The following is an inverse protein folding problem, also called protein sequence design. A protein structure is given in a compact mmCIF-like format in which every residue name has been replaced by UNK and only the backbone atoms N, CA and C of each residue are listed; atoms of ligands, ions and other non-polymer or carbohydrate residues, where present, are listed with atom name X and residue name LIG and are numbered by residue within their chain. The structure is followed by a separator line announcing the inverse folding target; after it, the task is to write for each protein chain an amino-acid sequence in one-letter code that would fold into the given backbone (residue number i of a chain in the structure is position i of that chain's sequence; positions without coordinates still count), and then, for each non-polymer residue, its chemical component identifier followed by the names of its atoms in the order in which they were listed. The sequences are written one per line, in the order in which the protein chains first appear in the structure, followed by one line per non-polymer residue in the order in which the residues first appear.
data_IF_326467317964
#
_entry.id   IF_326467317964
#
_cell.length_a   1.000
_cell.length_b   1.000
_cell.length_c   1.000
_cell.angle_alpha   90.00
_cell.angle_beta   90.00
_cell.angle_gamma   90.00
#
_symmetry.space_group_name_H-M   'P 1'
#
loop_
_entity.id
_entity.type
_entity.pdbx_description
1 polymer ?
#
# COMPACT_ATOMS: atom_id res chain seq x y z
N UNK A 1 13.17 -1.59 4.92
CA UNK A 1 13.07 -0.35 4.16
C UNK A 1 11.76 0.14 4.61
N UNK A 2 11.57 1.31 5.41
CA UNK A 2 10.20 2.14 6.51
C UNK A 2 9.08 2.30 4.91
N UNK A 3 8.31 1.87 4.38
CA UNK A 3 7.02 2.51 4.04
C UNK A 3 6.73 3.63 5.06
N UNK A 4 6.47 4.90 4.06
CA UNK A 4 6.55 5.78 4.26
C UNK A 4 5.32 6.66 4.41
N UNK A 5 4.52 7.44 5.42
CA UNK A 5 3.34 7.72 5.11
C UNK A 5 2.66 8.58 4.18
N UNK A 6 3.81 9.12 3.34
CA UNK A 6 3.38 9.24 1.92
C UNK A 6 2.92 8.15 0.52
N UNK A 7 3.83 6.97 1.16
CA UNK A 7 3.74 5.83 0.08
C UNK A 7 1.78 5.29 0.34
N UNK A 8 2.21 5.05 1.65
CA UNK A 8 0.83 4.95 2.08
C UNK A 8 -0.33 5.90 1.61
N UNK A 9 -0.17 6.89 2.02
CA UNK A 9 -1.67 7.79 1.65
C UNK A 9 -1.35 7.72 -0.12
N UNK A 10 -0.04 7.80 -0.72
CA UNK A 10 -0.25 7.40 -2.02
C UNK A 10 -1.13 6.49 -2.88
N UNK A 11 -0.84 5.29 -2.27
CA UNK A 11 -1.20 3.88 -2.67
C UNK A 11 -2.86 3.74 -1.89
N UNK A 12 -2.80 4.32 -0.77
CA UNK A 12 -4.77 4.85 -0.22
C UNK A 12 -5.77 5.77 -1.51
N UNK A 13 -4.79 7.13 -2.75
CA UNK A 13 -5.46 7.78 -2.94
C UNK A 13 -5.72 6.86 -4.56
N UNK A 14 -4.80 5.83 -4.88
CA UNK A 14 -5.28 4.88 -5.87
C UNK A 14 -6.17 4.08 -5.36
N UNK A 15 -5.69 3.29 -4.51
CA UNK A 15 -6.79 2.10 -4.59
C UNK A 15 -8.12 2.65 -3.56
N UNK A 16 -8.04 3.76 -2.55
CA UNK A 16 -9.19 3.86 -1.87
C UNK A 16 -9.57 2.84 -1.05
N UNK A 17 -8.24 2.18 -0.58
CA UNK A 17 -8.49 1.11 0.80
C UNK A 17 -8.23 2.07 2.07
N UNK A 18 -8.43 1.18 2.86
CA UNK A 18 -7.76 1.60 4.60
C UNK A 18 -6.00 2.15 4.62
N UNK A 19 -5.93 3.05 5.66
CA UNK A 19 -4.44 3.00 5.79
C UNK A 19 -3.74 1.69 6.17
N UNK A 20 -4.38 1.05 7.01
CA UNK A 20 -4.18 -0.38 7.60
C UNK A 20 -3.66 -1.08 6.57
N UNK A 21 -4.56 -0.99 5.45
CA UNK A 21 -4.37 -2.14 4.12
C UNK A 21 -3.20 -1.91 3.63
N UNK A 22 -2.77 -0.08 3.18
CA UNK A 22 -2.16 0.06 2.44
C UNK A 22 -1.11 -0.14 3.28
N UNK A 23 -0.89 -0.02 4.27
CA UNK A 23 0.72 -0.05 5.02
C UNK A 23 0.79 -1.61 4.71
N UNK A 24 -0.23 -2.56 5.53
CA UNK A 24 0.04 -4.02 5.39
C UNK A 24 0.42 -4.50 3.75
N UNK A 25 -0.08 -4.08 2.86
CA UNK A 25 0.27 -4.51 1.35
C UNK A 25 1.85 -4.17 0.71
N UNK A 26 1.98 -2.78 1.55
CA UNK A 26 3.22 -2.06 1.04
C UNK A 26 4.58 -2.78 1.58
N UNK A 27 4.07 -3.11 3.06
CA UNK A 27 5.13 -4.02 3.85
C UNK A 27 5.37 -5.28 3.08
N UNK A 28 4.41 -6.38 2.55
CA UNK A 28 4.46 -7.35 1.87
C UNK A 28 4.85 -7.58 0.81
N UNK A 29 4.40 -6.74 0.14
CA UNK A 29 5.04 -5.82 -1.48
C UNK A 29 6.73 -5.38 -1.68
N UNK A 30 7.24 -5.29 -0.07
CA UNK A 30 8.64 -4.68 -0.12
C UNK A 30 8.45 -3.28 -0.99
N UNK A 31 7.71 -2.89 -1.05
CA UNK A 31 7.03 -1.36 -1.03
C UNK A 31 6.77 -1.35 -2.66
N UNK A 32 6.75 -2.62 -3.04
CA UNK A 32 5.98 -2.63 -4.79
C UNK A 32 4.38 -2.05 -4.83
N UNK A 33 4.25 -1.40 -5.62
CA UNK A 33 2.92 -0.41 -5.14
C UNK A 33 2.04 -1.34 -6.62
N UNK A 34 2.45 -1.92 -7.09
CA UNK A 34 1.74 -2.89 -8.42
C UNK A 34 0.87 -3.87 -7.06
N UNK A 35 2.42 -4.79 -6.76
CA UNK A 35 1.66 -5.66 -5.85
C UNK A 35 0.73 -5.74 -4.34
N UNK A 36 0.86 -4.20 -3.90
CA UNK A 36 0.43 -3.72 -3.01
C UNK A 36 -1.03 -3.29 -3.38
N UNK A 37 -1.30 -2.82 -4.46
CA UNK A 37 -2.50 -2.42 -5.18
C UNK A 37 -3.30 -3.81 -5.52
N UNK A 38 -2.47 -5.11 -5.97
CA UNK A 38 -3.47 -6.31 -5.97
C UNK A 38 -3.51 -6.79 -4.72
N UNK A 39 -2.90 -6.36 -3.96
CA UNK A 39 -2.89 -7.30 -2.52
C UNK A 39 -4.26 -6.71 -1.40
N UNK A 40 -4.83 -5.49 -2.09
CA UNK A 40 -5.36 -4.64 -1.97
C UNK A 40 -7.03 -5.00 -2.41
N UNK A 41 -7.09 -5.14 -3.71
CA UNK A 41 -7.76 -5.72 -4.64
C UNK A 41 -8.50 -6.94 -4.55
N UNK A 42 -7.42 -7.91 -4.00
CA UNK A 42 -7.82 -9.29 -3.77
C UNK A 42 -8.66 -9.30 -2.72
#
# INVERSE_FOLDING_TARGET
MAVTMADITHLRKMTGAGMMDCKNALTESDNDFDKAVEIIRK
#
